data_IF_335725098784
#
_entry.id   IF_335725098784
#
_cell.length_a   1.000
_cell.length_b   1.000
_cell.length_c   1.000
_cell.angle_alpha   90.00
_cell.angle_beta   90.00
_cell.angle_gamma   90.00
#
_symmetry.space_group_name_H-M   'P 1'
#
loop_
_entity.id
_entity.type
_entity.pdbx_description
1 polymer ?
#
# COMPACT_ATOMS: atom_id res chain seq x y z
N UNK A 1 6.54 1.23 -33.81
CA UNK A 1 5.98 0.71 -32.09
C UNK A 1 5.68 -0.79 -32.01
N UNK A 2 6.80 -1.09 -31.21
CA UNK A 2 7.12 -2.73 -31.18
C UNK A 2 6.21 -2.82 -30.16
N UNK A 3 5.14 -3.77 -30.06
CA UNK A 3 4.10 -3.83 -29.37
C UNK A 3 4.79 -4.30 -27.84
N UNK A 4 4.24 -3.99 -26.79
CA UNK A 4 4.29 -4.34 -25.68
C UNK A 4 3.65 -5.29 -25.42
N UNK A 5 4.73 -6.51 -25.33
CA UNK A 5 4.05 -7.95 -24.85
C UNK A 5 4.07 -7.87 -23.32
N UNK A 6 2.90 -7.83 -22.52
CA UNK A 6 3.21 -8.17 -20.92
C UNK A 6 3.55 -9.30 -20.78
N UNK A 7 4.30 -9.60 -19.82
CA UNK A 7 4.72 -10.96 -19.47
C UNK A 7 3.81 -11.75 -18.81
N UNK A 8 3.50 -12.96 -19.27
CA UNK A 8 2.23 -13.47 -18.56
C UNK A 8 3.32 -14.04 -17.36
N UNK A 9 3.26 -13.89 -16.66
CA UNK A 9 3.35 -14.62 -14.97
C UNK A 9 3.37 -13.42 -14.11
N UNK A 10 3.20 -13.75 -12.96
CA UNK A 10 2.77 -12.68 -11.31
C UNK A 10 4.33 -11.96 -11.48
N UNK A 11 3.92 -10.45 -11.80
CA UNK A 11 5.33 -9.71 -11.38
C UNK A 11 5.94 -9.74 -10.26
N UNK A 12 7.02 -10.21 -9.71
CA UNK A 12 7.53 -10.71 -8.69
C UNK A 12 8.90 -9.66 -8.87
N UNK A 13 8.50 -8.44 -8.78
CA UNK A 13 9.16 -7.35 -8.83
C UNK A 13 10.03 -7.03 -7.32
N UNK A 14 10.74 -6.69 -6.98
CA UNK A 14 11.63 -6.12 -6.09
C UNK A 14 10.56 -5.82 -4.95
N UNK A 15 10.97 -5.95 -3.74
CA UNK A 15 9.96 -4.92 -2.51
C UNK A 15 10.87 -3.57 -2.52
N UNK A 16 9.67 -2.69 -3.61
CA UNK A 16 10.26 -1.57 -3.83
C UNK A 16 9.53 -0.44 -2.57
N UNK A 17 9.97 -1.19 -1.37
CA UNK A 17 10.22 -0.28 0.13
C UNK A 17 10.62 1.02 -0.32
N UNK A 18 9.14 2.28 -0.51
CA UNK A 18 9.67 3.36 -0.35
C UNK A 18 10.04 3.61 1.11
N UNK A 19 11.49 4.15 1.75
CA UNK A 19 11.65 4.62 2.82
C UNK A 19 11.18 5.75 3.60
N UNK A 20 10.19 6.17 2.98
CA UNK A 20 9.37 7.11 3.65
C UNK A 20 8.15 6.35 4.17
N UNK A 21 7.86 4.85 3.98
CA UNK A 21 6.62 4.03 4.32
C UNK A 21 7.69 3.52 5.61
N UNK A 22 6.66 3.74 6.74
CA UNK A 22 7.51 2.89 7.92
C UNK A 22 6.89 1.38 7.86
N UNK A 23 7.78 0.70 8.28
CA UNK A 23 6.93 -0.85 8.67
C UNK A 23 6.74 -0.95 9.95
N UNK A 24 5.37 -1.49 9.41
CA UNK A 24 4.16 -2.10 10.38
C UNK A 24 5.17 -2.96 11.20
N UNK A 25 6.12 -3.79 10.94
CA UNK A 25 6.73 -4.89 12.14
C UNK A 25 7.67 -3.56 13.10
N UNK A 26 7.52 -3.00 13.03
CA UNK A 26 8.66 -1.73 13.95
C UNK A 26 7.36 -1.14 14.95
N UNK A 27 6.21 -1.35 14.72
CA UNK A 27 4.92 -1.08 15.53
C UNK A 27 5.24 -2.16 16.97
N UNK A 28 5.93 -1.84 18.03
CA UNK A 28 5.14 -2.09 19.43
C UNK A 28 4.27 -2.01 19.76
N UNK A 29 3.64 -2.78 20.41
CA UNK A 29 2.48 -3.16 20.96
C UNK A 29 1.23 -3.17 19.93
N UNK A 30 0.12 -2.75 20.39
CA UNK A 30 -1.01 -2.79 19.10
C UNK A 30 -1.41 -3.90 18.69
N UNK A 31 -1.17 -5.36 19.12
CA UNK A 31 -1.09 -6.70 18.17
C UNK A 31 -2.83 -6.54 17.62
N UNK A 32 -3.54 -5.90 18.26
CA UNK A 32 -5.03 -6.16 17.22
C UNK A 32 -5.59 -4.85 16.12
N UNK A 33 -4.33 -3.78 16.58
CA UNK A 33 -4.87 -2.92 15.09
C UNK A 33 -3.81 -3.79 14.23
N UNK A 34 -2.29 -3.98 14.34
CA UNK A 34 -1.50 -4.56 13.36
C UNK A 34 -2.21 -5.54 12.65
N UNK A 35 -2.68 -6.88 13.46
CA UNK A 35 -3.72 -7.84 12.76
C UNK A 35 -5.17 -7.05 11.46
N UNK A 36 -5.80 -5.83 12.02
CA UNK A 36 -6.48 -5.58 11.76
C UNK A 36 -6.22 -5.08 10.28
N UNK A 37 -4.78 -4.27 10.37
CA UNK A 37 -4.23 -3.59 9.04
C UNK A 37 -4.23 -4.84 8.02
N UNK A 38 -3.47 -5.98 8.83
CA UNK A 38 -3.07 -7.25 7.77
C UNK A 38 -4.54 -7.47 7.02
N UNK A 39 -5.79 -7.47 8.35
CA UNK A 39 -7.08 -8.16 7.33
C UNK A 39 -6.99 -7.34 6.10
N UNK A 40 -7.08 -5.93 6.96
CA UNK A 40 -7.77 -5.15 5.76
C UNK A 40 -6.77 -4.87 4.05
N UNK A 41 -5.42 -4.83 4.63
CA UNK A 41 -4.91 -5.29 3.60
C UNK A 41 -4.96 -6.00 2.41
N UNK A 42 -4.92 -7.61 3.12
CA UNK A 42 -5.21 -9.00 2.58
C UNK A 42 -6.60 -8.68 1.64
N UNK A 43 -7.66 -8.41 2.53
CA UNK A 43 -8.99 -8.23 2.35
C UNK A 43 -9.62 -7.25 1.07
N UNK A 44 -8.56 -6.01 0.88
CA UNK A 44 -9.21 -4.61 -0.29
C UNK A 44 -10.21 -4.10 1.05
N UNK A 45 -10.52 -4.29 2.46
CA UNK A 45 -11.18 -3.24 3.51
C UNK A 45 -10.98 -1.80 3.43
N UNK A 46 -11.71 -1.13 3.76
CA UNK A 46 -11.31 0.06 4.73
C UNK A 46 -11.63 -0.04 5.61
N UNK A 47 -10.92 0.59 6.80
CA UNK A 47 -10.46 0.51 8.03
C UNK A 47 -10.79 1.73 9.16
N UNK A 48 -10.95 1.77 9.85
CA UNK A 48 -11.43 2.73 10.55
C UNK A 48 -10.37 3.19 12.11
N UNK A 49 -9.76 3.71 12.12
CA UNK A 49 -9.07 3.38 13.73
C UNK A 49 -9.40 4.37 14.47
N UNK A 50 -9.99 4.29 16.04
CA UNK A 50 -10.63 4.73 16.67
C UNK A 50 -9.90 4.59 18.08
N UNK A 51 -9.34 5.83 19.06
CA UNK A 51 -8.47 5.72 20.04
C UNK A 51 -8.01 6.93 20.73
N UNK A 52 -8.17 7.27 21.92
CA UNK A 52 -7.35 8.60 22.47
C UNK A 52 -5.92 9.47 21.41
N UNK A 53 -6.31 10.60 21.72
CA UNK A 53 -4.88 11.41 20.98
C UNK A 53 -4.10 10.68 21.75
N UNK A 54 -2.99 10.59 20.74
CA UNK A 54 -1.89 10.42 20.84
C UNK A 54 -1.12 8.79 20.60
N UNK A 55 -2.09 7.91 20.69
CA UNK A 55 -2.33 6.44 20.69
C UNK A 55 -1.73 5.64 19.39
N UNK A 56 -1.12 6.53 18.54
CA UNK A 56 -0.55 6.01 17.47
C UNK A 56 -1.44 5.83 15.97
N UNK A 57 -2.96 6.28 16.37
CA UNK A 57 -3.40 5.99 14.75
C UNK A 57 -3.20 6.76 13.23
N UNK A 58 -2.49 7.67 13.42
CA UNK A 58 -2.07 8.20 12.00
C UNK A 58 -0.60 7.06 11.95
N UNK A 59 0.65 7.03 12.65
CA UNK A 59 1.34 6.07 12.83
C UNK A 59 1.01 4.80 12.01
N UNK A 60 0.29 4.65 12.84
CA UNK A 60 -0.49 3.08 11.82
C UNK A 60 -1.04 3.02 10.58
N UNK A 61 -1.70 3.98 10.54
CA UNK A 61 -2.26 4.55 8.73
C UNK A 61 -1.44 4.98 7.74
N UNK A 62 -0.53 5.42 7.90
CA UNK A 62 0.68 5.70 7.38
C UNK A 62 1.63 4.45 6.54
N UNK A 63 1.29 3.43 7.58
CA UNK A 63 1.78 2.09 7.65
C UNK A 63 1.47 0.77 6.40
N UNK A 64 0.07 1.38 6.34
CA UNK A 64 -0.78 0.61 5.54
C UNK A 64 -0.02 0.32 4.13
N UNK A 65 -0.05 1.67 3.46
CA UNK A 65 0.70 0.83 2.10
C UNK A 65 1.51 0.16 1.96
N UNK A 66 2.61 -0.01 2.69
CA UNK A 66 3.83 -1.33 2.80
C UNK A 66 3.50 -1.82 3.00
N UNK A 67 2.17 -2.76 3.48
CA UNK A 67 1.62 -4.19 3.73
C UNK A 67 0.83 -4.05 2.67
N UNK A 68 0.15 -3.92 1.27
CA UNK A 68 -0.41 -4.07 0.93
C UNK A 68 -0.19 -4.83 -0.51
N UNK A 69 -1.15 -5.71 -0.56
CA UNK A 69 -0.96 -6.58 -1.65
C UNK A 69 -0.34 -5.85 -3.36
N UNK A 70 0.59 -6.04 -4.20
CA UNK A 70 0.92 -5.63 -5.05
C UNK A 70 -0.20 -5.40 -5.88
N UNK A 71 -0.17 -4.32 -6.92
CA UNK A 71 -1.42 -4.02 -7.92
C UNK A 71 -0.62 -4.79 -8.87
N UNK A 72 -1.83 -5.66 -9.69
CA UNK A 72 -1.69 -6.34 -11.10
C UNK A 72 -1.77 -5.70 -12.16
N UNK A 73 -1.36 -5.97 -13.54
CA UNK A 73 -0.94 -4.93 -14.41
C UNK A 73 -1.92 -3.89 -14.36
N UNK A 74 -3.28 -4.62 -14.91
CA UNK A 74 -4.65 -3.64 -15.31
C UNK A 74 -4.52 -2.75 -13.95
N UNK A 75 -4.71 -2.85 -12.46
CA UNK A 75 -5.09 -1.69 -11.58
C UNK A 75 -3.94 -1.25 -11.52
N UNK A 76 -2.21 -1.52 -11.81
CA UNK A 76 -1.19 -0.26 -11.62
C UNK A 76 -1.57 0.68 -13.25
N UNK A 77 -2.12 0.02 -14.37
CA UNK A 77 -2.26 1.29 -15.33
C UNK A 77 -3.27 2.00 -15.08
N UNK A 78 -4.37 1.33 -14.11
CA UNK A 78 -5.42 2.45 -13.61
C UNK A 78 -5.33 3.82 -12.70
N UNK A 79 -4.40 3.00 -11.95
CA UNK A 79 -3.84 3.94 -10.86
C UNK A 79 -2.91 5.05 -11.25
N UNK A 80 -2.12 4.67 -12.23
CA UNK A 80 -0.78 5.56 -13.00
C UNK A 80 -1.91 6.25 -13.90
N UNK A 81 -3.15 6.11 -14.51
CA UNK A 81 -3.65 7.16 -14.89
C UNK A 81 -4.44 8.20 -13.82
N UNK A 82 -4.73 7.47 -13.19
CA UNK A 82 -4.94 8.67 -11.76
C UNK A 82 -4.28 9.50 -11.55
N UNK A 83 -2.64 8.32 -10.84
CA UNK A 83 -1.68 9.78 -10.67
C UNK A 83 -1.55 10.95 -11.38
N UNK A 84 -1.70 10.44 -12.54
CA UNK A 84 -1.16 11.54 -13.55
C UNK A 84 -2.78 12.41 -14.09
N UNK A 85 -3.72 12.23 -13.82
CA UNK A 85 -4.29 13.43 -13.95
C UNK A 85 -4.42 14.11 -12.61
N UNK A 86 -3.98 13.39 -11.33
CA UNK A 86 -3.90 14.49 -10.03
C UNK A 86 -2.68 14.76 -10.16
N UNK A 87 -2.09 15.14 -11.22
CA UNK A 87 -0.86 16.04 -11.35
C UNK A 87 0.10 15.39 -10.58
N UNK A 88 0.28 14.12 -10.44
CA UNK A 88 1.58 13.31 -9.71
C UNK A 88 2.30 12.22 -10.81
N UNK A 89 2.16 12.84 -12.00
CA UNK A 89 2.85 11.72 -13.02
C UNK A 89 4.35 12.23 -13.88
N UNK A 90 4.55 13.46 -13.15
CA UNK A 90 6.03 14.13 -13.31
C UNK A 90 6.83 14.58 -12.79
N UNK A 91 7.41 13.70 -12.31
CA UNK A 91 8.64 14.32 -11.21
C UNK A 91 9.79 12.82 -11.22
#
# INVERSE_FOLDING_TARGET
>A
GRPVVPPEGPIVGSPDTDPGIGDLAEVIGQHEARRALEVAAAGRHHILLRGAPGCGKSMLARRLPGILPRLDHRDALEVTALHSLAGRGSG
#
